data_IF_031791234057
#
_entry.id   IF_031791234057
#
_cell.length_a   1.000
_cell.length_b   1.000
_cell.length_c   1.000
_cell.angle_alpha   90.00
_cell.angle_beta   90.00
_cell.angle_gamma   90.00
#
_symmetry.space_group_name_H-M   'P 1'
#
loop_
_entity.id
_entity.type
_entity.pdbx_description
1 polymer ?
#
# COMPACT_ATOMS: atom_id res chain seq x y z
N UNK A 1 28.96 -2.39 -4.88
CA UNK A 1 28.34 -1.60 -5.87
C UNK A 1 26.73 -2.11 -6.66
N UNK A 2 25.73 -2.05 -5.05
CA UNK A 2 24.98 -2.26 -5.46
C UNK A 2 23.67 -1.02 -6.38
N UNK A 3 23.39 -1.85 -7.73
CA UNK A 3 22.16 -1.00 -8.25
C UNK A 3 21.37 -0.72 -7.44
N UNK A 4 21.04 0.48 -7.83
CA UNK A 4 19.48 1.62 -7.35
C UNK A 4 18.65 0.17 -7.90
N UNK A 5 17.32 -0.25 -7.23
CA UNK A 5 16.61 -0.69 -7.87
C UNK A 5 14.77 0.19 -7.53
N UNK A 6 15.23 0.73 -8.14
CA UNK A 6 14.46 1.51 -8.18
C UNK A 6 13.99 2.93 -7.39
N UNK A 7 14.61 3.96 -7.21
CA UNK A 7 13.76 5.14 -6.91
C UNK A 7 12.31 5.09 -7.64
N UNK A 8 10.91 4.54 -7.06
CA UNK A 8 10.28 4.42 -7.27
C UNK A 8 9.80 5.61 -7.23
N UNK A 9 10.24 7.03 -7.74
CA UNK A 9 9.57 8.09 -8.01
C UNK A 9 8.76 7.89 -9.30
N UNK A 10 8.33 6.62 -9.15
CA UNK A 10 6.92 6.91 -10.28
C UNK A 10 5.82 7.35 -9.57
N UNK A 11 4.75 8.10 -9.75
CA UNK A 11 4.05 9.06 -9.73
C UNK A 11 2.61 7.98 -9.18
N UNK A 12 3.08 7.82 -7.95
CA UNK A 12 2.18 6.42 -6.67
C UNK A 12 1.16 7.71 -6.95
N UNK A 13 -0.08 7.32 -7.34
CA UNK A 13 -1.11 7.48 -6.80
C UNK A 13 -1.92 7.29 -5.75
N UNK A 14 -2.07 8.65 -5.48
CA UNK A 14 -2.15 8.71 -3.76
C UNK A 14 -3.29 7.59 -3.76
N UNK A 15 -4.32 7.25 -4.22
CA UNK A 15 -5.44 6.37 -3.92
C UNK A 15 -4.86 5.32 -4.90
N UNK A 16 -5.30 4.10 -4.74
CA UNK A 16 -4.91 3.10 -5.51
C UNK A 16 -6.32 1.85 -5.45
N UNK A 17 -6.78 1.20 -6.43
CA UNK A 17 -8.01 0.45 -6.40
C UNK A 17 -7.53 -0.81 -5.19
N UNK A 18 -8.11 -0.85 -3.96
CA UNK A 18 -8.04 -2.24 -3.22
C UNK A 18 -7.76 -3.58 -4.02
N UNK A 19 -8.28 -3.97 -5.58
CA UNK A 19 -7.97 -4.99 -5.56
C UNK A 19 -6.40 -4.76 -6.64
N UNK A 20 -6.32 -3.72 -7.12
CA UNK A 20 -5.26 -3.33 -8.24
C UNK A 20 -3.22 -3.16 -6.87
N UNK A 21 -4.28 -2.77 -5.86
CA UNK A 21 -3.11 -2.71 -4.31
C UNK A 21 -3.03 -4.26 -3.85
N UNK A 22 -4.13 -5.24 -4.37
CA UNK A 22 -3.44 -6.78 -3.59
C UNK A 22 -2.85 -7.46 -4.21
N UNK A 23 -2.62 -6.82 -6.06
CA UNK A 23 -2.15 -7.45 -7.14
C UNK A 23 -0.62 -7.04 -6.57
N UNK A 24 -0.43 -5.76 -6.33
CA UNK A 24 0.97 -5.25 -6.32
C UNK A 24 1.62 -5.53 -5.16
N UNK A 25 0.81 -5.52 -3.43
CA UNK A 25 1.51 -5.44 -2.10
C UNK A 25 1.76 -7.26 -1.63
N UNK A 26 0.82 -7.86 -2.68
CA UNK A 26 0.52 -9.45 -2.08
C UNK A 26 0.64 -10.49 -3.23
N UNK A 27 0.73 -10.14 -4.19
CA UNK A 27 1.03 -10.95 -5.84
C UNK A 27 -0.05 -11.80 -5.29
N UNK A 28 -1.08 -11.53 -5.11
CA UNK A 28 -2.56 -12.26 -5.32
C UNK A 28 -2.59 -13.09 -4.33
N UNK A 29 -1.70 -13.47 -3.27
CA UNK A 29 -1.74 -14.19 -2.46
C UNK A 29 -3.16 -13.11 -1.42
N UNK A 30 -3.12 -13.99 -0.05
CA UNK A 30 -4.00 -13.47 1.04
C UNK A 30 -2.98 -12.54 1.61
N UNK A 31 -3.76 -11.09 2.01
CA UNK A 31 -5.28 -11.36 2.85
C UNK A 31 -5.78 -11.01 0.84
N UNK A 32 -7.84 -11.78 0.61
CA UNK A 32 -7.96 -11.20 -0.30
C UNK A 32 -8.54 -9.87 -0.18
N UNK A 33 -9.49 -9.03 -1.43
CA UNK A 33 -9.69 -7.95 -1.90
C UNK A 33 -11.22 -7.62 -0.58
N UNK A 34 -11.85 -8.56 -0.41
CA UNK A 34 -12.81 -8.50 0.58
C UNK A 34 -12.01 -8.31 2.19
N UNK A 35 -11.04 -8.69 2.43
CA UNK A 35 -10.41 -8.17 4.00
C UNK A 35 -9.82 -6.79 3.62
N UNK A 36 -9.27 -6.55 2.92
CA UNK A 36 -8.55 -5.01 2.52
C UNK A 36 -9.62 -4.10 2.08
N UNK A 37 -11.23 -4.55 2.36
CA UNK A 37 -11.91 -3.49 1.76
C UNK A 37 -12.69 -3.35 3.37
N UNK A 38 -12.72 -4.72 4.40
CA UNK A 38 -13.06 -4.61 5.16
C UNK A 38 -11.85 -3.69 6.71
N UNK A 39 -10.81 -3.79 6.34
CA UNK A 39 -9.54 -2.86 6.75
C UNK A 39 -9.78 -1.50 6.62
N UNK A 40 -10.01 -1.54 5.19
CA UNK A 40 -10.22 0.33 4.92
C UNK A 40 -11.49 0.92 5.58
N UNK A 41 -12.51 -0.11 5.88
CA UNK A 41 -13.56 0.33 6.30
C UNK A 41 -13.57 0.26 7.57
N UNK A 42 -12.48 -0.55 8.33
CA UNK A 42 -12.24 -0.57 10.03
C UNK A 42 -11.27 0.51 10.05
N UNK A 43 -10.38 1.31 9.22
CA UNK A 43 -9.49 2.40 9.53
C UNK A 43 -8.48 1.72 10.10
N UNK A 44 -7.95 0.40 10.11
CA UNK A 44 -6.93 -0.60 10.21
C UNK A 44 -6.09 -0.10 8.79
N UNK A 45 -6.49 0.35 7.51
CA UNK A 45 -5.58 0.30 6.25
C UNK A 45 -6.29 1.67 6.10
N UNK A 46 -5.54 2.32 5.72
CA UNK A 46 -5.67 4.03 4.92
C UNK A 46 -5.93 4.26 4.09
N UNK A 47 -7.57 4.50 3.56
CA UNK A 47 -8.06 4.08 2.63
C UNK A 47 -9.52 4.87 2.16
N UNK A 48 -9.69 5.27 1.10
CA UNK A 48 -10.61 6.03 1.08
C UNK A 48 -12.08 5.24 0.39
N UNK A 49 -13.55 4.97 0.74
CA UNK A 49 -14.18 4.69 -0.37
C UNK A 49 -14.84 5.65 -1.17
N UNK A 50 -14.80 5.75 -2.65
CA UNK A 50 -15.32 6.66 -3.42
C UNK A 50 -16.26 6.08 -4.29
N UNK A 51 -18.16 6.49 -3.98
CA UNK A 51 -18.52 6.05 -5.06
C UNK A 51 -19.14 3.93 -4.93
N UNK A 52 -19.12 3.67 -3.63
CA UNK A 52 -18.53 1.95 -3.88
C UNK A 52 -17.46 1.31 -3.84
N UNK A 53 -16.47 2.42 -3.98
CA UNK A 53 -15.09 1.85 -4.97
C UNK A 53 -14.38 1.71 -3.54
N UNK A 54 -13.17 1.21 -3.18
CA UNK A 54 -12.73 0.98 -2.41
C UNK A 54 -10.97 1.72 -2.72
N UNK A 55 -10.67 2.39 -2.37
CA UNK A 55 -9.52 2.99 -2.70
C UNK A 55 -8.20 2.86 -1.28
N UNK A 56 -6.94 2.17 -1.13
CA UNK A 56 -5.64 2.02 -0.40
C UNK A 56 -4.94 3.58 -0.61
N UNK A 57 -5.17 4.45 0.18
CA UNK A 57 -3.77 5.07 0.46
C UNK A 57 -2.38 4.46 0.46
N UNK A 58 -1.75 4.20 -0.83
CA UNK A 58 -0.53 3.46 -0.79
C UNK A 58 0.82 4.28 0.05
N UNK A 59 0.98 5.67 -0.21
CA UNK A 59 2.10 5.96 0.38
C UNK A 59 1.69 6.17 2.36
N UNK A 60 0.48 6.48 2.48
CA UNK A 60 0.06 6.03 4.10
C UNK A 60 0.34 4.52 4.36
N UNK A 61 0.14 3.54 3.58
CA UNK A 61 0.26 2.28 4.03
C UNK A 61 1.48 2.04 4.17
N UNK A 62 2.18 2.15 3.15
CA UNK A 62 3.93 2.42 3.24
C UNK A 62 4.36 3.25 4.01
N UNK A 63 4.18 4.21 4.82
CA UNK A 63 4.25 4.81 5.27
C UNK A 63 4.14 4.83 6.97
N UNK A 64 2.76 3.63 7.31
CA UNK A 64 2.01 3.33 8.62
C UNK A 64 2.52 1.89 9.02
N UNK A 65 3.53 1.66 7.82
CA UNK A 65 4.23 0.03 8.10
C UNK A 65 5.12 0.85 9.04
N UNK A 66 5.36 0.04 10.30
CA UNK A 66 6.12 -0.15 11.51
C UNK A 66 7.20 -1.10 10.95
N UNK A 67 7.79 -0.94 9.88
CA UNK A 67 8.50 -2.15 9.27
C UNK A 67 9.71 -1.45 9.42
N UNK A 68 10.58 -2.26 10.84
CA UNK A 68 11.80 -2.10 10.65
C UNK A 68 13.04 -1.92 9.52
N UNK A 69 12.83 -2.35 8.61
CA UNK A 69 13.35 -2.45 7.39
C UNK A 69 13.25 -0.98 6.41
N UNK A 70 12.15 -0.38 6.85
CA UNK A 70 11.80 1.22 6.41
C UNK A 70 12.62 1.77 7.03
N UNK A 71 12.46 1.77 8.22
CA UNK A 71 13.85 2.90 9.13
C UNK A 71 14.78 2.80 8.91
N UNK A 72 15.71 1.65 8.25
CA UNK A 72 16.75 1.59 8.03
C UNK A 72 16.86 2.22 6.69
N UNK A 73 16.02 2.69 5.61
CA UNK A 73 16.37 3.18 4.53
C UNK A 73 15.86 4.65 4.74
N UNK A 74 15.49 4.86 5.77
CA UNK A 74 15.30 6.96 6.20
C UNK A 74 16.97 7.12 6.72
N UNK A 75 18.14 6.29 7.44
CA UNK A 75 19.51 6.57 7.97
C UNK A 75 20.43 6.82 6.63
N UNK A 76 19.74 7.19 5.37
CA UNK A 76 20.99 7.20 4.36
C UNK A 76 20.96 8.66 3.92
#
# INVERSE_FOLDING_TARGET
MAKVIATIKADLPRLMEASEYRKLRYAGRKPSVQELKKWIAEGELQGEIRGGMYFVDVQAALLGSDDPLLAKMLEV
#
